data_IF_495029395741
#
_entry.id   IF_495029395741
#
_cell.length_a   1.000
_cell.length_b   1.000
_cell.length_c   1.000
_cell.angle_alpha   90.00
_cell.angle_beta   90.00
_cell.angle_gamma   90.00
#
_symmetry.space_group_name_H-M   'P 1'
#
loop_
_entity.id
_entity.type
_entity.pdbx_description
1 polymer ?
#
# COMPACT_ATOMS: atom_id res chain seq x y z
N UNK A 1 -23.62 -1.64 40.04
CA UNK A 1 -24.31 -1.58 38.65
C UNK A 1 -23.58 -1.23 37.36
N UNK A 2 -22.68 -1.93 36.71
CA UNK A 2 -22.65 -1.67 35.38
C UNK A 2 -22.21 -3.34 34.71
N UNK A 3 -23.24 -4.10 34.42
CA UNK A 3 -23.39 -5.39 33.58
C UNK A 3 -24.45 -5.49 32.98
N UNK A 4 -24.93 -4.57 32.16
CA UNK A 4 -25.89 -5.23 31.06
C UNK A 4 -25.93 -4.12 30.41
N UNK A 5 -24.88 -3.73 29.39
CA UNK A 5 -25.48 -3.67 27.33
C UNK A 5 -24.79 -4.43 26.48
N UNK A 6 -24.69 -5.60 26.44
CA UNK A 6 -24.27 -6.47 25.53
C UNK A 6 -25.21 -7.50 25.32
N UNK A 7 -25.83 -7.33 24.40
CA UNK A 7 -27.14 -8.50 24.06
C UNK A 7 -27.78 -7.54 22.95
N UNK A 8 -28.04 -8.50 21.68
CA UNK A 8 -28.60 -8.25 20.93
C UNK A 8 -28.26 -7.11 20.07
N UNK A 9 -26.97 -7.53 19.27
CA UNK A 9 -26.62 -6.59 17.74
C UNK A 9 -27.84 -7.83 17.01
N UNK A 10 -28.81 -7.71 16.62
CA UNK A 10 -29.68 -8.20 15.54
C UNK A 10 -29.22 -7.88 14.13
N UNK A 11 -29.91 -8.80 13.08
CA UNK A 11 -29.63 -9.45 11.93
C UNK A 11 -30.04 -7.99 11.24
N UNK A 12 -30.26 -7.11 11.35
CA UNK A 12 -30.40 -5.31 11.10
C UNK A 12 -28.96 -4.78 11.30
N UNK A 13 -28.30 -5.50 12.22
CA UNK A 13 -26.76 -4.47 12.48
C UNK A 13 -25.90 -4.90 11.31
N UNK A 14 -26.35 -5.83 11.74
CA UNK A 14 -25.18 -6.87 10.85
C UNK A 14 -25.40 -6.23 9.17
N UNK A 15 -26.63 -6.29 8.86
CA UNK A 15 -26.81 -5.89 7.25
C UNK A 15 -26.52 -4.51 7.20
N UNK A 16 -26.83 -3.61 7.85
CA UNK A 16 -26.02 -2.13 8.17
C UNK A 16 -24.52 -2.28 7.94
N UNK A 17 -23.74 -2.94 8.85
CA UNK A 17 -22.22 -3.32 8.56
C UNK A 17 -22.08 -3.89 7.39
N UNK A 18 -23.06 -4.71 6.56
CA UNK A 18 -22.53 -4.39 5.49
C UNK A 18 -22.93 -4.03 4.34
N UNK A 19 -23.42 -2.96 4.48
CA UNK A 19 -23.86 -1.42 3.88
C UNK A 19 -22.52 -0.38 4.12
N UNK A 20 -21.99 -0.71 5.07
CA UNK A 20 -20.22 0.21 5.25
C UNK A 20 -19.16 0.13 4.71
N UNK A 21 -19.09 1.15 4.03
CA UNK A 21 -18.09 1.36 2.27
C UNK A 21 -17.08 1.13 3.21
N UNK A 22 -16.63 1.69 4.18
CA UNK A 22 -15.21 1.55 5.12
C UNK A 22 -15.35 -0.59 4.89
N UNK A 23 -15.96 -0.98 5.76
CA UNK A 23 -16.18 -2.44 5.44
C UNK A 23 -16.30 -3.01 4.36
N UNK A 24 -16.53 -2.89 3.43
CA UNK A 24 -17.11 -3.10 2.10
C UNK A 24 -15.61 -3.21 1.51
N UNK A 25 -14.85 -2.24 1.63
CA UNK A 25 -13.55 -1.43 1.09
C UNK A 25 -12.67 -2.76 1.65
N UNK A 26 -12.77 -2.60 3.59
CA UNK A 26 -11.63 -4.06 3.77
C UNK A 26 -11.96 -5.56 3.06
N UNK A 27 -13.22 -5.29 3.66
CA UNK A 27 -13.61 -6.81 3.22
C UNK A 27 -13.00 -6.91 1.59
N UNK A 28 -13.21 -6.37 0.48
CA UNK A 28 -12.69 -6.24 -0.70
C UNK A 28 -10.65 -6.33 -1.24
N UNK A 29 -10.18 -5.51 0.01
CA UNK A 29 -8.93 -5.54 0.12
C UNK A 29 -8.33 -7.00 0.75
N UNK A 30 -8.67 -7.19 1.88
CA UNK A 30 -8.45 -8.25 2.33
C UNK A 30 -8.70 -9.60 1.55
N UNK A 31 -10.13 -9.58 0.49
CA UNK A 31 -10.36 -11.26 -0.74
C UNK A 31 -9.41 -10.86 -1.51
N UNK A 32 -8.50 -9.78 -2.15
CA UNK A 32 -7.64 -9.67 -3.27
C UNK A 32 -6.45 -10.05 -2.16
N UNK A 33 -5.77 -9.96 -0.68
CA UNK A 33 -4.61 -10.59 -0.39
C UNK A 33 -4.82 -12.30 -0.13
N UNK A 34 -5.91 -12.70 0.04
CA UNK A 34 -6.28 -13.83 -0.21
C UNK A 34 -6.44 -14.83 -1.58
N UNK A 35 -6.53 -14.08 -2.64
CA UNK A 35 -6.57 -14.18 -4.32
C UNK A 35 -5.14 -14.26 -4.22
N UNK A 36 -3.76 -13.15 -3.48
CA UNK A 36 -3.01 -13.38 -3.86
C UNK A 36 -2.00 -14.53 -3.49
N UNK A 37 -2.28 -15.03 -2.01
CA UNK A 37 -2.00 -15.88 -1.20
C UNK A 37 -2.25 -16.94 -1.94
N UNK A 38 -3.48 -17.34 -2.36
CA UNK A 38 -4.00 -18.61 -3.29
C UNK A 38 -2.95 -18.39 -4.48
N UNK A 39 -2.74 -17.47 -5.30
CA UNK A 39 -1.98 -17.33 -6.50
C UNK A 39 -0.32 -18.03 -6.36
N UNK A 40 0.25 -17.57 -4.83
CA UNK A 40 1.43 -17.99 -4.46
C UNK A 40 1.51 -19.22 -4.08
N UNK A 41 0.56 -19.90 -3.51
CA UNK A 41 0.84 -21.04 -3.20
C UNK A 41 1.09 -22.25 -4.46
N UNK A 42 0.22 -21.32 -5.45
CA UNK A 42 -0.04 -22.40 -6.86
C UNK A 42 1.48 -22.14 -7.72
N UNK A 43 2.46 -21.51 -7.17
CA UNK A 43 3.55 -20.69 -7.86
C UNK A 43 3.57 -20.23 -9.07
N UNK A 44 2.24 -19.35 -8.93
CA UNK A 44 1.47 -18.20 -10.27
C UNK A 44 2.27 -16.79 -10.22
N UNK A 45 3.09 -16.65 -11.13
CA UNK A 45 3.83 -15.33 -11.17
C UNK A 45 4.49 -14.44 -10.25
N UNK A 46 5.60 -14.66 -10.02
CA UNK A 46 5.97 -13.84 -8.83
C UNK A 46 7.28 -13.15 -9.07
N UNK A 47 7.98 -11.84 -9.14
CA UNK A 47 8.63 -11.38 -9.35
C UNK A 47 9.40 -11.69 -8.10
N UNK A 48 10.57 -12.86 -7.96
CA UNK A 48 11.60 -12.59 -6.67
C UNK A 48 13.25 -12.11 -7.18
N UNK A 49 13.39 -11.31 -5.76
CA UNK A 49 14.80 -11.12 -6.45
C UNK A 49 15.79 -11.93 -6.17
N UNK A 50 16.87 -11.92 -7.18
CA UNK A 50 18.05 -12.51 -6.69
C UNK A 50 19.36 -11.61 -6.91
N UNK A 51 20.44 -12.15 -6.32
CA UNK A 51 21.34 -11.36 -5.95
C UNK A 51 21.87 -10.92 -7.36
N UNK A 52 22.23 -9.84 -7.94
CA UNK A 52 22.90 -9.17 -8.79
C UNK A 52 22.25 -8.49 -9.94
N UNK A 53 20.61 -8.92 -8.85
CA UNK A 53 19.50 -7.79 -10.61
C UNK A 53 19.38 -6.91 -8.67
N UNK A 54 18.68 -5.33 -9.77
CA UNK A 54 18.30 -4.26 -8.73
C UNK A 54 17.26 -4.89 -8.24
N UNK A 55 17.02 -3.96 -6.66
CA UNK A 55 15.78 -4.52 -5.74
C UNK A 55 14.79 -3.62 -6.45
N UNK A 56 13.62 -4.38 -6.46
CA UNK A 56 12.12 -3.33 -6.98
C UNK A 56 11.22 -3.25 -6.24
N UNK A 57 11.51 -2.20 -5.50
CA UNK A 57 10.02 -1.77 -4.39
C UNK A 57 9.19 -0.75 -4.68
N UNK A 58 7.89 -0.88 -5.13
CA UNK A 58 6.87 -0.46 -4.38
C UNK A 58 6.58 0.22 -3.13
N UNK A 59 6.36 1.31 -3.41
CA UNK A 59 6.75 2.85 -2.64
C UNK A 59 5.00 3.20 -2.62
N UNK A 60 4.19 2.62 -1.40
CA UNK A 60 2.55 2.76 -1.33
C UNK A 60 2.26 3.62 -0.51
N UNK A 61 2.39 4.69 -0.65
CA UNK A 61 1.85 6.18 -0.46
C UNK A 61 1.03 7.31 -0.62
N UNK A 62 0.47 8.03 0.11
CA UNK A 62 -0.30 8.83 -0.77
C UNK A 62 0.24 10.52 -1.26
N UNK A 63 1.08 10.42 -2.22
CA UNK A 63 2.00 11.76 -2.56
C UNK A 63 1.33 12.03 -3.84
N UNK A 64 1.71 13.27 -4.03
CA UNK A 64 1.19 14.21 -5.51
C UNK A 64 -0.22 14.71 -5.17
N UNK A 65 0.01 14.96 -4.06
CA UNK A 65 -1.49 16.18 -3.54
C UNK A 65 -0.81 17.49 -3.45
N UNK A 66 0.18 17.44 -3.37
CA UNK A 66 1.10 19.19 -2.90
C UNK A 66 1.12 19.73 -1.26
N UNK A 67 1.17 18.37 -0.82
CA UNK A 67 0.98 18.23 1.01
C UNK A 67 2.90 18.47 0.84
N UNK A 68 3.78 19.58 1.19
CA UNK A 68 5.02 20.09 0.81
C UNK A 68 5.61 19.15 1.61
N UNK A 69 5.45 19.36 2.99
CA UNK A 69 5.68 18.50 3.96
C UNK A 69 5.39 16.68 3.74
N UNK A 70 4.78 16.33 3.33
CA UNK A 70 4.36 15.30 3.02
C UNK A 70 5.20 14.48 1.66
N UNK A 71 5.30 15.17 0.69
CA UNK A 71 6.21 14.74 -0.32
C UNK A 71 7.44 14.86 -0.10
N UNK A 72 7.98 15.94 0.15
CA UNK A 72 9.71 16.20 0.64
C UNK A 72 10.03 14.86 1.53
N UNK A 73 9.23 14.88 2.76
CA UNK A 73 9.43 13.59 3.25
C UNK A 73 9.67 12.38 3.03
N UNK A 74 8.65 12.02 1.76
CA UNK A 74 8.53 10.99 1.13
C UNK A 74 9.82 11.09 0.35
N UNK A 75 10.46 11.99 -0.16
CA UNK A 75 11.72 12.26 -1.23
C UNK A 75 13.21 12.10 -0.47
N UNK A 76 12.92 12.32 0.60
CA UNK A 76 13.85 11.89 1.92
C UNK A 76 14.28 10.78 1.73
N UNK A 77 13.08 10.15 2.20
CA UNK A 77 12.61 8.35 2.41
C UNK A 77 13.87 7.25 1.34
N UNK A 78 13.15 7.98 -0.65
CA UNK A 78 14.07 7.95 -1.27
C UNK A 78 15.18 8.29 -1.23
N UNK A 79 16.04 9.22 -1.37
CA UNK A 79 17.58 9.40 -1.17
C UNK A 79 18.18 8.37 -0.02
N UNK A 80 17.07 8.35 0.77
CA UNK A 80 18.13 7.17 2.18
C UNK A 80 18.19 6.07 1.38
N UNK A 81 17.02 5.34 0.93
CA UNK A 81 17.06 4.33 0.45
C UNK A 81 18.24 3.93 -0.92
N UNK A 82 18.30 4.98 -1.57
CA UNK A 82 19.29 4.97 -2.63
C UNK A 82 20.85 4.98 -1.88
N UNK A 83 20.97 6.06 -1.10
CA UNK A 83 22.36 6.32 -0.05
C UNK A 83 22.36 4.44 0.47
N UNK A 84 21.05 3.99 0.83
CA UNK A 84 22.02 2.52 1.54
C UNK A 84 22.20 1.54 0.54
N UNK A 85 21.24 1.36 -0.14
CA UNK A 85 21.11 0.33 -1.35
C UNK A 85 22.19 0.57 -2.43
N UNK A 86 22.44 1.93 -2.70
CA UNK A 86 23.28 2.48 -4.42
C UNK A 86 22.43 2.47 -5.42
N UNK A 87 22.15 3.12 -5.99
CA UNK A 87 21.47 3.96 -7.17
C UNK A 87 21.14 2.72 -8.25
N UNK A 88 22.40 1.87 -8.83
CA UNK A 88 22.31 0.96 -9.76
C UNK A 88 21.53 -0.49 -9.03
N UNK A 89 21.58 -0.86 -8.22
CA UNK A 89 21.17 -1.93 -7.11
C UNK A 89 19.59 -1.54 -6.48
N UNK A 90 19.23 -0.16 -7.00
CA UNK A 90 17.37 -0.28 -6.73
C UNK A 90 16.52 0.38 -7.49
N UNK A 91 15.77 -0.43 -7.78
CA UNK A 91 14.43 -0.07 -8.91
C UNK A 91 13.11 0.73 -7.91
N UNK A 92 13.25 2.19 -8.08
CA UNK A 92 11.58 2.32 -7.21
C UNK A 92 10.42 2.80 -8.01
N UNK A 93 9.08 2.52 -7.69
CA UNK A 93 7.79 2.57 -8.02
C UNK A 93 7.44 3.57 -6.74
N UNK A 94 6.44 4.68 -7.12
CA UNK A 94 5.61 5.27 -6.46
C UNK A 94 4.46 5.37 -6.69
N UNK A 95 3.40 5.35 -6.48
CA UNK A 95 1.74 5.64 -6.26
C UNK A 95 1.44 7.64 -6.59
N UNK A 96 1.46 8.03 -7.46
CA UNK A 96 0.91 9.32 -7.69
C UNK A 96 -0.13 9.25 -7.45
N UNK A 97 -1.24 10.66 -7.06
CA UNK A 97 -2.55 10.87 -7.10
C UNK A 97 -2.80 11.77 -8.17
N UNK A 98 -1.65 12.94 -9.07
CA UNK A 98 -2.07 13.24 -9.59
C UNK A 98 -0.63 13.95 -10.15
N UNK A 99 -0.12 12.83 -11.34
CA UNK A 99 1.21 13.35 -11.86
C UNK A 99 1.68 14.63 -12.45
N UNK A 100 0.70 15.80 -12.57
CA UNK A 100 1.02 17.31 -12.49
C UNK A 100 1.16 17.77 -10.97
N UNK A 101 0.83 17.69 -10.37
CA UNK A 101 0.99 18.04 -8.46
C UNK A 101 2.66 17.35 -8.39
N UNK A 102 2.70 16.09 -8.61
CA UNK A 102 4.26 15.56 -8.36
C UNK A 102 5.08 15.98 -9.55
N UNK A 103 4.96 16.52 -10.14
CA UNK A 103 6.15 17.44 -11.25
C UNK A 103 7.07 18.01 -10.26
N UNK A 104 8.26 17.82 -10.55
CA UNK A 104 9.40 18.05 -9.91
C UNK A 104 10.26 16.85 -8.36
N UNK A 105 9.23 16.59 -8.41
CA UNK A 105 9.31 15.44 -7.01
C UNK A 105 9.09 13.83 -7.95
N UNK A 106 9.97 13.70 -7.02
CA UNK A 106 10.06 11.91 -7.50
C UNK A 106 10.73 11.27 -8.84
N UNK A 107 11.92 12.35 -9.38
CA UNK A 107 12.02 12.21 -10.62
C UNK A 107 12.83 10.83 -10.60
N UNK A 108 13.59 10.34 -10.08
CA UNK A 108 14.50 9.22 -10.15
C UNK A 108 13.58 7.94 -9.81
N UNK A 109 12.17 7.87 -9.69
CA UNK A 109 11.16 6.89 -9.53
C UNK A 109 10.42 6.80 -10.52
N UNK A 110 9.98 5.75 -10.71
CA UNK A 110 9.02 5.09 -11.97
C UNK A 110 7.69 5.87 -10.85
N UNK A 111 6.33 6.87 -11.74
CA UNK A 111 5.75 7.34 -11.24
C UNK A 111 4.28 6.41 -11.67
N UNK A 112 3.33 5.62 -10.70
CA UNK A 112 2.09 5.11 -11.52
C UNK A 112 1.31 5.54 -10.73
N UNK A 113 0.06 6.23 -11.70
CA UNK A 113 -1.11 7.09 -10.90
C UNK A 113 -2.07 6.01 -10.64
N UNK A 114 -1.90 6.08 -9.40
CA UNK A 114 -3.25 5.44 -8.46
C UNK A 114 -4.43 5.66 -8.60
N UNK A 115 -5.16 4.94 -8.98
CA UNK A 115 -6.76 4.61 -9.37
C UNK A 115 -7.40 5.16 -8.29
N UNK A 116 -8.45 5.81 -8.21
CA UNK A 116 -9.77 5.73 -7.73
C UNK A 116 -10.58 4.40 -6.89
N UNK A 117 -10.49 4.15 -7.74
CA UNK A 117 -10.50 2.36 -6.71
C UNK A 117 -9.16 1.71 -7.21
N UNK A 118 -8.44 1.53 -6.15
CA UNK A 118 -7.20 0.83 -5.79
C UNK A 118 -7.37 -0.82 -5.55
N UNK A 119 -8.00 -1.39 -4.89
CA UNK A 119 -8.27 -2.41 -4.92
C UNK A 119 -7.60 -3.89 -5.67
N UNK A 120 -8.48 -3.34 -7.05
CA UNK A 120 -7.41 -4.21 -7.86
C UNK A 120 -6.33 -3.97 -8.60
N UNK A 121 -5.80 -2.49 -8.52
CA UNK A 121 -4.91 -1.95 -8.84
C UNK A 121 -3.29 -2.78 -8.33
N UNK A 122 -3.95 -3.03 -6.66
CA UNK A 122 -2.47 -3.01 -5.90
C UNK A 122 -2.55 -4.71 -6.09
N UNK A 123 -3.75 -5.70 -6.66
CA UNK A 123 -3.77 -6.67 -6.78
C UNK A 123 -2.96 -7.04 -7.99
N UNK A 124 -3.07 -6.47 -8.69
CA UNK A 124 -1.94 -6.37 -10.21
C UNK A 124 -0.52 -5.72 -10.20
N UNK A 125 -0.81 -4.77 -9.82
CA UNK A 125 0.43 -3.75 -9.20
C UNK A 125 2.20 -4.47 -8.53
N UNK A 126 1.63 -5.07 -7.05
CA UNK A 126 2.48 -5.59 -6.03
C UNK A 126 3.11 -6.41 -6.52
N UNK A 127 2.63 -7.52 -7.09
CA UNK A 127 3.37 -8.85 -7.94
C UNK A 127 4.61 -8.27 -8.64
N UNK A 128 4.54 -7.26 -9.44
CA UNK A 128 5.43 -6.87 -10.47
C UNK A 128 7.09 -6.67 -9.35
N UNK A 129 7.02 -6.62 -8.06
CA UNK A 129 8.06 -5.51 -7.26
C UNK A 129 8.49 -7.24 -6.27
N UNK A 130 9.77 -7.22 -5.94
CA UNK A 130 10.20 -7.78 -5.14
C UNK A 130 9.75 -7.57 -3.15
N UNK A 131 9.38 -5.94 -2.92
CA UNK A 131 8.68 -5.69 -1.61
C UNK A 131 7.54 -4.37 -2.07
N UNK A 132 7.08 -4.17 -0.66
CA UNK A 132 6.45 -3.01 -0.94
C UNK A 132 7.01 -2.15 0.50
N UNK A 133 7.05 -1.09 0.26
CA UNK A 133 7.17 -0.02 1.34
C UNK A 133 5.99 1.25 1.74
N UNK A 134 5.40 0.53 2.53
CA UNK A 134 4.02 2.19 2.84
C UNK A 134 5.10 2.91 2.96
N UNK A 135 4.73 4.03 3.04
CA UNK A 135 5.49 5.35 2.78
C UNK A 135 4.36 6.31 3.01
N UNK A 136 4.76 7.52 3.98
CA UNK A 136 4.12 8.71 3.91
C UNK A 136 4.67 9.43 5.00
N UNK A 137 4.50 10.87 4.82
CA UNK A 137 5.53 11.59 5.96
C UNK A 137 4.88 11.44 7.18
N UNK A 138 3.49 10.94 7.52
CA UNK A 138 2.57 11.20 8.77
C UNK A 138 1.82 9.88 9.05
N UNK A 139 2.55 8.25 8.87
CA UNK A 139 1.90 7.88 8.46
C UNK A 139 0.73 7.08 9.75
N UNK A 140 -0.31 6.31 9.06
CA UNK A 140 -1.22 5.28 10.74
C UNK A 140 -1.68 6.25 11.73
N UNK A 141 -2.33 7.69 11.09
CA UNK A 141 -2.82 8.27 12.17
C UNK A 141 -3.53 8.35 12.93
N UNK A 142 -4.79 8.28 13.34
CA UNK A 142 -6.03 8.25 14.09
C UNK A 142 -7.03 9.14 13.25
N UNK A 143 -6.44 9.97 12.62
CA UNK A 143 -7.42 10.58 11.72
C UNK A 143 -7.10 9.92 10.14
N UNK A 144 -6.53 9.69 10.03
CA UNK A 144 -6.21 8.75 8.46
C UNK A 144 -7.97 8.30 8.06
N UNK A 145 -8.23 8.65 6.74
CA UNK A 145 -9.07 7.94 6.00
C UNK A 145 -8.74 6.82 5.74
N UNK A 146 -10.02 5.97 6.67
CA UNK A 146 -10.02 4.10 5.99
C UNK A 146 -9.74 3.74 4.94
N UNK A 147 -9.81 4.22 3.58
CA UNK A 147 -9.25 4.54 2.31
C UNK A 147 -7.88 4.44 2.16
N UNK A 148 -6.87 5.40 2.93
CA UNK A 148 -5.61 5.53 2.46
C UNK A 148 -5.30 3.91 3.58
N UNK A 149 -5.49 4.10 4.64
CA UNK A 149 -5.04 2.95 5.70
C UNK A 149 -5.24 1.71 4.89
N UNK A 150 -6.03 1.58 3.81
CA UNK A 150 -6.45 0.20 3.48
C UNK A 150 -5.52 -0.09 2.50
N UNK A 151 -5.52 1.27 1.61
CA UNK A 151 -4.82 1.33 0.28
C UNK A 151 -3.43 0.75 0.91
N UNK A 152 -2.60 1.38 2.02
CA UNK A 152 -1.11 1.03 2.38
C UNK A 152 -1.27 0.13 3.05
N UNK A 153 -2.09 -0.37 4.16
CA UNK A 153 -2.31 -2.13 4.38
C UNK A 153 -2.47 -2.98 3.65
N UNK A 154 -3.13 -2.66 2.68
CA UNK A 154 -3.60 -3.57 1.41
C UNK A 154 -2.17 -4.04 0.35
N UNK A 155 -1.65 -3.03 0.65
CA UNK A 155 -0.38 -2.90 -0.37
C UNK A 155 0.76 -4.09 0.37
N UNK A 156 0.93 -3.62 1.69
CA UNK A 156 1.75 -4.69 2.50
C UNK A 156 1.60 -6.13 2.86
N UNK A 157 -0.21 -6.30 2.90
CA UNK A 157 -0.63 -7.49 2.48
C UNK A 157 -0.38 -8.15 1.43
N UNK A 158 -0.53 -7.81 0.59
CA UNK A 158 -0.67 -8.21 -1.17
C UNK A 158 1.41 -8.85 -0.68
N UNK A 159 2.43 -8.14 -0.55
CA UNK A 159 3.83 -8.19 -0.35
C UNK A 159 4.09 -9.58 0.74
N UNK A 160 3.14 -9.13 2.12
CA UNK A 160 3.33 -10.48 2.89
C UNK A 160 2.62 -11.50 2.31
N UNK A 161 1.68 -11.91 1.70
CA UNK A 161 1.26 -12.73 1.46
C UNK A 161 1.86 -13.61 0.16
N UNK A 162 2.86 -12.80 -0.58
CA UNK A 162 3.96 -13.53 -1.38
C UNK A 162 5.19 -13.98 -0.97
N UNK A 163 5.05 -13.81 0.26
CA UNK A 163 6.51 -13.84 1.22
C UNK A 163 7.45 -12.75 0.98
N UNK A 164 7.04 -11.60 0.88
CA UNK A 164 7.80 -10.66 0.05
C UNK A 164 8.58 -9.32 1.36
N UNK A 165 9.03 -8.56 0.78
CA UNK A 165 9.49 -7.41 2.10
C UNK A 165 8.21 -6.75 1.96
N UNK A 166 7.79 -6.28 3.26
CA UNK A 166 6.58 -5.50 3.64
C UNK A 166 6.81 -4.53 5.02
N UNK A 167 7.19 -3.27 4.49
CA UNK A 167 7.50 -2.85 5.49
C UNK A 167 7.14 -1.56 5.64
N UNK A 168 6.47 -0.68 6.81
CA UNK A 168 6.36 0.66 6.81
C UNK A 168 7.41 1.31 7.56
N UNK A 169 7.72 2.68 6.56
CA UNK A 169 8.85 3.94 6.96
C UNK A 169 7.63 5.33 6.45
N UNK A 170 7.94 6.19 7.61
CA UNK A 170 6.60 7.12 7.63
C UNK A 170 7.63 8.70 8.90
#
# INVERSE_FOLDING_TARGET
MARTKQKARGLFGRIKDAVDPDRALQLTVSGFIEAVAARHALDLEQELWAPGKPLKLLMAGHVGTRNTGADVRVEEMIRQFRHVVGDDQLELTICTSDPKLSAGYFRTVRQVLLPQVFPRFLYDECPRHHGVVACEGSMFKSKFASALTCFMAGALGMANAEGKLSVGYG
#
